data_IF_462780050080
#
_entry.id   IF_462780050080
#
_cell.length_a   1.000
_cell.length_b   1.000
_cell.length_c   1.000
_cell.angle_alpha   90.00
_cell.angle_beta   90.00
_cell.angle_gamma   90.00
#
_symmetry.space_group_name_H-M   'P 1'
#
loop_
_entity.id
_entity.type
_entity.pdbx_description
1 polymer ?
#
# COMPACT_ATOMS: atom_id res chain seq x y z
N UNK A 1 7.41 -53.31 -73.07
CA UNK A 1 6.71 -54.00 -71.96
C UNK A 1 8.06 -53.49 -71.01
N UNK A 2 7.75 -53.00 -69.95
CA UNK A 2 8.89 -52.74 -68.60
C UNK A 2 8.84 -51.26 -68.60
N UNK A 3 8.08 -50.43 -68.03
CA UNK A 3 8.31 -49.39 -66.61
C UNK A 3 9.36 -48.87 -66.72
N UNK A 4 8.79 -47.27 -66.99
CA UNK A 4 10.09 -46.54 -65.97
C UNK A 4 9.46 -45.97 -64.96
N UNK A 5 10.17 -46.57 -64.03
CA UNK A 5 10.02 -46.20 -62.49
C UNK A 5 10.68 -44.84 -62.07
N UNK A 6 9.32 -43.95 -62.15
CA UNK A 6 9.65 -42.53 -61.28
C UNK A 6 10.09 -42.87 -59.98
N UNK A 7 11.34 -42.18 -59.54
CA UNK A 7 12.33 -41.95 -58.53
C UNK A 7 11.26 -40.65 -58.16
N UNK A 8 10.51 -40.85 -57.20
CA UNK A 8 9.91 -39.64 -56.23
C UNK A 8 11.05 -39.12 -55.68
N UNK A 9 11.44 -38.13 -55.66
CA UNK A 9 12.24 -36.97 -55.01
C UNK A 9 11.75 -36.36 -53.54
N UNK A 10 11.69 -36.96 -53.05
CA UNK A 10 11.06 -36.83 -51.36
C UNK A 10 12.27 -36.30 -50.75
N UNK A 11 11.70 -34.92 -50.88
CA UNK A 11 12.61 -33.58 -50.30
C UNK A 11 12.29 -33.88 -48.71
N UNK A 12 13.47 -34.56 -47.93
CA UNK A 12 13.86 -34.24 -46.64
C UNK A 12 12.44 -32.76 -45.83
N UNK A 13 11.70 -33.04 -45.06
CA UNK A 13 10.82 -32.16 -44.20
C UNK A 13 11.78 -31.93 -43.10
N UNK A 14 12.20 -30.43 -43.62
CA UNK A 14 13.46 -29.79 -42.79
C UNK A 14 12.11 -29.56 -41.68
N UNK A 15 12.39 -30.23 -40.03
CA UNK A 15 11.50 -29.93 -38.87
C UNK A 15 12.34 -28.39 -38.60
N UNK A 16 11.35 -27.09 -38.85
CA UNK A 16 11.50 -26.04 -38.60
C UNK A 16 11.39 -25.50 -37.16
N UNK A 17 12.48 -25.88 -36.71
CA UNK A 17 12.62 -25.57 -35.58
C UNK A 17 12.52 -24.35 -34.55
N UNK A 18 11.76 -23.88 -33.27
CA UNK A 18 10.69 -23.00 -32.79
C UNK A 18 12.16 -22.38 -32.81
N UNK A 19 12.03 -20.85 -32.41
CA UNK A 19 12.71 -20.15 -31.97
C UNK A 19 12.94 -19.77 -30.75
N UNK A 20 13.29 -20.69 -29.79
CA UNK A 20 13.21 -20.60 -28.18
C UNK A 20 14.15 -20.23 -27.69
N UNK A 21 15.28 -19.58 -27.71
CA UNK A 21 16.23 -18.76 -27.64
C UNK A 21 15.73 -17.29 -27.42
N UNK A 22 14.50 -17.31 -28.38
CA UNK A 22 13.59 -15.69 -27.87
C UNK A 22 13.66 -15.49 -26.24
N UNK A 23 12.16 -16.47 -26.03
CA UNK A 23 11.84 -16.18 -24.57
C UNK A 23 12.65 -16.87 -23.50
N UNK A 24 13.91 -17.40 -23.65
CA UNK A 24 14.93 -17.74 -23.22
C UNK A 24 16.04 -16.44 -22.60
N UNK A 25 16.16 -15.81 -23.52
CA UNK A 25 16.70 -14.19 -23.27
C UNK A 25 15.99 -13.16 -22.43
N UNK A 26 14.47 -13.17 -23.23
CA UNK A 26 13.31 -12.43 -22.18
C UNK A 26 13.54 -12.65 -20.85
N UNK A 27 13.50 -14.19 -20.47
CA UNK A 27 13.70 -14.53 -18.83
C UNK A 27 15.10 -14.03 -18.36
N UNK A 28 16.23 -14.68 -18.91
CA UNK A 28 17.42 -13.99 -18.75
C UNK A 28 17.44 -12.58 -18.19
N UNK A 29 17.21 -11.27 -19.12
CA UNK A 29 17.22 -10.31 -19.02
C UNK A 29 15.65 -9.92 -18.10
N UNK A 30 15.04 -10.41 -17.85
CA UNK A 30 13.83 -10.25 -16.76
C UNK A 30 14.57 -10.28 -15.56
N UNK A 31 15.29 -11.56 -15.35
CA UNK A 31 15.84 -11.68 -14.15
C UNK A 31 17.02 -10.54 -13.54
N UNK A 32 17.99 -10.72 -14.81
CA UNK A 32 19.28 -9.75 -14.25
C UNK A 32 18.54 -8.33 -14.18
N UNK A 33 17.39 -7.90 -14.74
CA UNK A 33 16.91 -6.90 -14.26
C UNK A 33 16.13 -6.54 -12.62
N UNK A 34 15.46 -7.55 -12.43
CA UNK A 34 15.42 -8.01 -11.08
C UNK A 34 16.65 -7.79 -10.23
N UNK A 35 17.20 -9.03 -10.31
CA UNK A 35 18.58 -9.19 -9.21
C UNK A 35 19.09 -7.57 -9.35
N UNK A 36 19.38 -6.82 -10.01
CA UNK A 36 19.91 -5.55 -10.38
C UNK A 36 19.01 -4.43 -9.36
N UNK A 37 17.71 -4.46 -9.66
CA UNK A 37 16.78 -3.45 -8.92
C UNK A 37 16.72 -3.66 -7.34
N UNK A 38 17.08 -5.23 -7.04
CA UNK A 38 16.86 -5.99 -5.22
C UNK A 38 18.09 -5.52 -4.97
N UNK A 39 19.51 -5.73 -5.49
CA UNK A 39 20.71 -5.19 -5.21
C UNK A 39 21.00 -4.21 -5.08
N UNK A 40 20.40 -3.00 -5.61
CA UNK A 40 20.76 -1.52 -5.15
C UNK A 40 20.25 -0.84 -4.20
N UNK A 41 21.21 -0.26 -3.68
CA UNK A 41 21.05 -0.07 -1.77
C UNK A 41 20.42 1.22 -2.21
N UNK A 42 20.47 2.19 -3.58
CA UNK A 42 20.16 3.75 -3.12
C UNK A 42 18.47 3.51 -3.39
N UNK A 43 17.86 2.29 -3.71
CA UNK A 43 16.74 2.52 -3.93
C UNK A 43 15.58 2.27 -2.82
N UNK A 44 14.34 3.07 -3.05
CA UNK A 44 13.85 2.38 -2.20
C UNK A 44 12.79 1.74 -1.98
N UNK A 45 12.06 0.61 -1.22
CA UNK A 45 11.74 -0.57 -1.40
C UNK A 45 10.43 -0.05 -2.38
N UNK A 46 9.77 0.71 -2.57
CA UNK A 46 8.54 0.74 -3.22
C UNK A 46 8.88 1.29 -4.74
N UNK A 47 9.72 1.65 -5.05
CA UNK A 47 10.86 1.69 -6.27
C UNK A 47 11.21 0.51 -6.68
N UNK A 48 11.49 -0.43 -5.70
CA UNK A 48 12.21 -1.82 -5.99
C UNK A 48 11.03 -2.74 -6.54
N UNK A 49 10.13 -2.48 -5.74
CA UNK A 49 8.75 -3.19 -6.53
C UNK A 49 7.93 -2.64 -7.59
N UNK A 50 8.16 -1.20 -7.64
CA UNK A 50 7.18 -0.53 -9.17
C UNK A 50 7.85 -1.34 -10.26
N UNK A 51 9.41 -1.19 -9.98
CA UNK A 51 10.19 -1.60 -11.25
C UNK A 51 10.39 -3.15 -11.69
N UNK A 52 10.24 -3.92 -10.70
CA UNK A 52 9.80 -5.52 -10.53
C UNK A 52 8.83 -5.81 -11.48
N UNK A 53 8.05 -5.11 -11.00
CA UNK A 53 6.40 -5.01 -11.87
C UNK A 53 6.30 -4.55 -13.23
N UNK A 54 7.33 -3.31 -13.42
CA UNK A 54 7.22 -3.31 -14.63
C UNK A 54 8.32 -4.05 -15.56
N UNK A 55 8.96 -4.71 -14.90
CA UNK A 55 9.94 -5.65 -15.51
C UNK A 55 8.80 -6.96 -16.03
N UNK A 56 7.93 -7.57 -14.84
CA UNK A 56 7.38 -8.35 -15.42
C UNK A 56 6.33 -8.91 -16.69
N UNK A 57 5.56 -7.29 -16.55
CA UNK A 57 4.73 -6.75 -17.07
C UNK A 57 5.67 -6.42 -18.95
N UNK A 58 6.38 -5.95 -19.03
CA UNK A 58 6.95 -5.84 -20.34
C UNK A 58 7.53 -7.19 -20.94
N UNK A 59 8.58 -8.16 -19.99
CA UNK A 59 8.50 -9.41 -20.18
C UNK A 59 7.22 -9.89 -20.91
N UNK A 60 6.07 -10.17 -20.10
CA UNK A 60 4.86 -10.61 -20.75
C UNK A 60 4.40 -10.06 -21.58
N UNK A 61 4.06 -8.79 -22.61
CA UNK A 61 4.22 -8.53 -23.96
C UNK A 61 4.97 -8.64 -25.03
N UNK A 62 6.47 -9.01 -24.52
CA UNK A 62 7.47 -9.31 -25.30
C UNK A 62 7.21 -10.93 -25.55
N UNK A 63 7.06 -11.95 -24.48
CA UNK A 63 6.69 -12.98 -24.84
C UNK A 63 5.16 -13.28 -25.75
N UNK A 64 4.43 -12.83 -25.56
CA UNK A 64 3.34 -12.13 -25.96
C UNK A 64 3.42 -12.61 -27.89
N UNK A 65 4.22 -11.01 -27.86
CA UNK A 65 5.18 -10.70 -29.37
C UNK A 65 5.64 -11.94 -29.91
N UNK A 66 6.82 -12.44 -28.99
CA UNK A 66 6.88 -13.47 -29.36
C UNK A 66 6.17 -14.98 -29.83
N UNK A 67 5.23 -14.76 -29.03
CA UNK A 67 3.99 -16.12 -29.20
C UNK A 67 3.26 -15.53 -30.76
N UNK A 68 3.18 -14.45 -31.31
CA UNK A 68 2.15 -14.14 -31.94
C UNK A 68 3.01 -13.59 -33.62
N UNK A 69 3.88 -13.56 -33.26
CA UNK A 69 4.75 -13.25 -34.53
C UNK A 69 6.01 -14.21 -35.22
N UNK A 70 6.47 -15.06 -34.01
CA UNK A 70 7.78 -15.63 -34.07
C UNK A 70 7.80 -17.12 -33.69
N UNK A 71 6.73 -17.39 -33.00
CA UNK A 71 6.63 -19.25 -32.91
C UNK A 71 6.37 -19.76 -34.21
N UNK A 72 6.21 -19.68 -35.34
CA UNK A 72 6.04 -19.97 -36.53
C UNK A 72 4.79 -21.19 -36.85
N UNK A 73 4.03 -21.26 -35.42
CA UNK A 73 2.64 -22.36 -35.50
C UNK A 73 1.88 -21.43 -36.06
N UNK A 74 0.75 -22.56 -36.54
CA UNK A 74 -0.11 -21.96 -37.58
C UNK A 74 -1.02 -21.03 -36.64
N UNK A 75 -1.75 -19.94 -37.41
CA UNK A 75 -1.94 -18.46 -36.98
C UNK A 75 -3.53 -18.89 -35.78
N UNK A 76 -4.38 -20.11 -36.80
CA UNK A 76 -5.60 -20.20 -36.29
C UNK A 76 -4.77 -20.83 -34.47
N UNK A 77 -3.44 -21.25 -34.17
CA UNK A 77 -3.39 -21.45 -33.06
C UNK A 77 -2.80 -20.63 -32.05
N UNK A 78 -1.89 -19.41 -32.82
CA UNK A 78 -1.65 -18.63 -32.03
C UNK A 78 -2.83 -17.68 -31.08
N UNK A 79 -3.80 -17.35 -32.36
CA UNK A 79 -4.90 -16.72 -32.00
C UNK A 79 -5.78 -17.54 -30.84
N UNK A 80 -6.06 -18.78 -30.98
CA UNK A 80 -6.51 -19.73 -29.47
C UNK A 80 -5.89 -19.58 -28.36
N UNK A 81 -3.97 -19.44 -28.37
CA UNK A 81 -3.74 -19.21 -27.42
C UNK A 81 -3.91 -17.89 -26.92
N UNK A 82 -3.54 -16.64 -27.66
CA UNK A 82 -4.47 -15.07 -27.08
C UNK A 82 -5.47 -15.12 -26.26
N UNK A 83 -6.40 -16.09 -26.63
CA UNK A 83 -7.69 -15.95 -26.41
C UNK A 83 -7.87 -16.26 -25.21
N UNK A 84 -6.88 -18.06 -25.25
CA UNK A 84 -6.99 -18.32 -24.05
C UNK A 84 -6.28 -17.55 -22.81
N UNK A 85 -5.27 -16.69 -22.74
CA UNK A 85 -4.86 -16.08 -22.05
C UNK A 85 -5.32 -14.93 -21.79
N UNK A 86 -6.18 -14.10 -22.48
CA UNK A 86 -6.84 -12.60 -22.18
C UNK A 86 -8.01 -13.15 -21.61
N UNK A 87 -8.99 -14.45 -21.75
CA UNK A 87 -9.94 -15.05 -20.85
C UNK A 87 -9.25 -15.81 -19.42
N UNK A 88 -7.90 -16.09 -19.52
CA UNK A 88 -7.51 -16.28 -18.11
C UNK A 88 -7.06 -15.08 -16.96
N UNK A 89 -6.51 -13.92 -17.91
CA UNK A 89 -6.48 -12.38 -17.34
C UNK A 89 -8.00 -11.72 -16.76
N UNK A 90 -8.74 -12.06 -17.94
CA UNK A 90 -9.97 -11.42 -17.53
C UNK A 90 -10.35 -11.76 -16.42
N UNK A 91 -10.65 -13.75 -16.95
CA UNK A 91 -11.22 -14.65 -15.02
C UNK A 91 -10.76 -14.15 -14.13
N UNK A 92 -8.60 -14.01 -14.35
CA UNK A 92 -8.56 -14.05 -13.09
C UNK A 92 -8.88 -12.54 -11.94
N UNK A 93 -8.78 -10.76 -13.29
CA UNK A 93 -9.29 -9.62 -12.74
C UNK A 93 -10.46 -10.03 -12.45
N UNK A 94 -11.59 -11.01 -12.49
CA UNK A 94 -13.06 -10.81 -11.88
C UNK A 94 -13.07 -11.54 -10.86
N UNK A 95 -11.95 -12.23 -10.59
CA UNK A 95 -11.90 -12.91 -9.13
C UNK A 95 -11.00 -12.60 -8.39
N UNK A 96 -10.04 -11.88 -8.34
CA UNK A 96 -9.15 -10.85 -7.29
C UNK A 96 -9.80 -9.44 -7.35
N UNK A 97 -9.18 -8.84 -6.24
CA UNK A 97 -8.94 -7.10 -6.19
C UNK A 97 -7.99 -6.71 -5.64
N UNK A 98 -7.54 -5.70 -5.58
CA UNK A 98 -6.44 -5.00 -5.29
C UNK A 98 -6.74 -3.94 -3.90
N UNK A 99 -6.30 -4.44 -2.82
CA UNK A 99 -6.34 -3.71 -1.82
C UNK A 99 -5.39 -3.27 -0.76
N UNK A 100 -4.96 -2.69 -1.44
CA UNK A 100 -3.58 -1.40 -1.54
C UNK A 100 -2.36 -2.28 -1.18
N UNK A 101 -1.40 -1.74 -0.52
CA UNK A 101 -0.33 -2.19 -0.22
C UNK A 101 0.06 -3.26 1.17
N UNK A 102 0.76 -4.09 1.41
CA UNK A 102 1.24 -4.70 1.98
C UNK A 102 1.47 -4.45 3.39
N UNK A 103 2.15 -3.65 3.10
CA UNK A 103 3.39 -2.50 4.57
C UNK A 103 3.69 -1.09 3.42
N UNK A 104 3.03 -1.00 2.90
CA UNK A 104 3.13 0.49 2.13
C UNK A 104 4.59 0.87 1.21
N UNK A 105 5.21 -0.55 1.27
CA UNK A 105 6.39 -0.84 0.28
C UNK A 105 5.93 -0.61 -1.14
N UNK A 106 4.38 -0.71 -1.63
CA UNK A 106 3.93 -0.94 -3.00
C UNK A 106 4.08 -2.24 -3.61
N UNK A 107 4.39 -3.38 -2.26
CA UNK A 107 3.89 -4.53 -3.16
C UNK A 107 2.54 -4.81 -2.43
N UNK A 108 1.84 -5.25 -4.11
CA UNK A 108 -0.02 -5.13 -4.00
C UNK A 108 -0.12 -6.37 -3.54
N UNK A 109 -1.33 -5.74 -2.46
CA UNK A 109 -1.97 -6.78 -1.74
C UNK A 109 -3.56 -7.19 -2.61
N UNK A 110 -3.19 -8.50 -2.99
CA UNK A 110 -4.07 -9.12 -4.15
C UNK A 110 -5.23 -10.06 -3.14
N UNK A 111 -6.06 -9.54 -2.94
CA UNK A 111 -7.14 -10.59 -2.49
C UNK A 111 -8.31 -11.22 -3.22
N UNK A 112 -9.32 -12.10 -3.05
CA UNK A 112 -10.57 -12.94 -3.48
C UNK A 112 -11.32 -11.43 -3.32
N UNK A 113 -12.03 -11.38 -4.73
CA UNK A 113 -13.00 -9.98 -4.46
C UNK A 113 -14.45 -10.48 -3.27
N UNK A 114 -14.30 -11.92 -2.99
CA UNK A 114 -15.46 -12.03 -2.23
C UNK A 114 -14.85 -12.38 -0.59
N UNK A 115 -13.63 -11.73 -0.31
CA UNK A 115 -12.77 -11.19 1.10
C UNK A 115 -13.41 -10.17 1.49
N UNK A 116 -14.07 -9.87 2.57
CA UNK A 116 -14.42 -8.92 3.10
C UNK A 116 -14.05 -7.93 3.34
N UNK A 117 -14.30 -6.64 3.01
CA UNK A 117 -13.01 -5.21 2.75
C UNK A 117 -12.73 -5.03 4.48
N UNK A 118 -11.67 -4.78 4.95
CA UNK A 118 -11.96 -3.65 6.22
C UNK A 118 -12.96 -2.64 5.93
N UNK A 119 -13.87 -2.06 6.84
CA UNK A 119 -14.49 -0.79 6.72
C UNK A 119 -14.04 -0.06 7.56
N UNK A 120 -13.11 -0.36 8.45
CA UNK A 120 -12.77 0.47 9.58
C UNK A 120 -13.39 0.55 10.72
N UNK A 121 -14.40 -0.22 10.22
CA UNK A 121 -16.17 -0.29 11.37
C UNK A 121 -15.14 -1.06 12.45
N UNK A 122 -14.84 -0.48 13.54
CA UNK A 122 -14.31 -0.79 15.00
C UNK A 122 -15.10 -0.51 16.16
N UNK A 123 -16.18 -0.64 15.55
CA UNK A 123 -17.77 0.07 16.37
C UNK A 123 -17.23 1.33 17.35
N UNK A 124 -18.77 1.68 18.13
CA UNK A 124 -18.82 3.35 18.67
C UNK A 124 -17.79 3.66 19.60
N UNK A 125 -16.82 4.58 19.99
CA UNK A 125 -16.21 4.90 20.95
C UNK A 125 -16.74 4.69 22.50
N UNK A 126 -16.30 3.62 22.99
CA UNK A 126 -16.62 2.97 24.47
C UNK A 126 -16.89 3.71 25.95
N UNK A 127 -16.45 5.33 25.37
CA UNK A 127 -17.20 6.32 26.03
C UNK A 127 -16.00 7.59 25.72
N UNK A 128 -16.59 9.16 25.76
CA UNK A 128 -15.81 10.55 25.11
C UNK A 128 -15.88 10.99 26.54
N UNK A 129 -14.25 10.89 27.24
CA UNK A 129 -14.00 11.80 28.22
C UNK A 129 -13.99 13.02 28.09
N UNK A 130 -13.89 14.03 28.12
CA UNK A 130 -13.64 15.21 27.51
C UNK A 130 -12.76 16.16 28.66
N UNK A 131 -11.81 16.07 28.36
CA UNK A 131 -10.45 17.13 29.35
C UNK A 131 -11.11 18.19 29.76
N UNK A 132 -10.70 17.82 31.27
CA UNK A 132 -10.46 19.27 32.06
C UNK A 132 -9.64 20.04 31.55
N UNK A 133 -8.36 19.63 31.23
CA UNK A 133 -6.95 20.63 31.38
C UNK A 133 -6.73 20.38 29.56
N UNK A 134 -6.39 21.84 29.05
CA UNK A 134 -5.97 22.17 27.85
C UNK A 134 -4.63 21.59 27.20
N UNK A 135 -4.66 20.50 26.33
CA UNK A 135 -3.56 20.93 25.42
C UNK A 135 -2.44 21.83 25.11
N UNK A 136 -1.84 22.32 25.81
CA UNK A 136 -0.41 22.85 25.54
C UNK A 136 0.60 22.27 24.82
N UNK A 137 1.68 22.77 24.32
CA UNK A 137 2.64 22.12 23.75
C UNK A 137 3.56 23.23 24.65
N UNK A 138 4.20 22.20 25.96
CA UNK A 138 4.25 22.94 27.25
C UNK A 138 5.85 21.85 27.49
N UNK A 139 6.09 20.85 27.37
CA UNK A 139 7.23 20.01 27.36
C UNK A 139 7.88 19.62 26.33
N UNK A 140 9.51 19.85 26.96
CA UNK A 140 10.40 19.73 25.75
C UNK A 140 10.25 17.99 25.15
N UNK A 141 9.48 17.75 25.37
CA UNK A 141 9.30 15.75 24.94
C UNK A 141 8.49 15.68 24.19
N UNK A 142 7.46 16.41 24.28
CA UNK A 142 6.32 16.45 23.35
C UNK A 142 6.59 16.25 21.81
N UNK A 143 5.45 15.43 21.02
CA UNK A 143 5.53 15.02 19.59
C UNK A 143 4.94 16.03 18.47
N UNK A 144 4.70 17.26 18.78
CA UNK A 144 3.29 18.12 18.75
C UNK A 144 2.60 17.41 16.82
N UNK A 145 3.60 16.76 16.14
CA UNK A 145 3.22 16.44 14.65
C UNK A 145 4.00 15.72 14.03
N UNK A 146 4.04 15.71 12.65
CA UNK A 146 5.07 14.55 11.43
C UNK A 146 6.49 14.63 12.24
N UNK A 147 7.02 13.68 12.39
CA UNK A 147 8.62 13.98 12.70
C UNK A 147 9.22 14.82 14.27
N UNK A 148 8.15 15.57 14.75
CA UNK A 148 8.37 16.28 15.62
C UNK A 148 8.25 17.30 16.06
N UNK A 149 8.82 18.01 17.38
CA UNK A 149 8.32 19.78 17.11
C UNK A 149 9.49 20.33 16.18
N UNK A 150 10.65 19.90 16.08
CA UNK A 150 11.76 20.19 15.51
C UNK A 150 11.86 19.83 13.87
N UNK A 151 10.60 18.85 13.62
CA UNK A 151 10.33 18.13 12.32
C UNK A 151 11.87 17.20 11.84
N UNK A 152 12.34 16.57 13.15
CA UNK A 152 13.71 15.71 12.57
C UNK A 152 13.58 14.44 12.93
N UNK A 153 12.45 14.08 13.67
CA UNK A 153 12.05 12.24 13.88
C UNK A 153 12.87 11.73 14.99
N UNK A 154 13.46 12.82 15.86
CA UNK A 154 14.24 12.16 16.87
C UNK A 154 13.57 12.94 18.22
N UNK A 155 13.89 12.06 19.14
CA UNK A 155 13.50 12.38 20.74
C UNK A 155 14.73 12.22 21.42
N UNK A 156 14.82 13.76 22.12
CA UNK A 156 16.05 13.53 22.96
C UNK A 156 15.83 13.26 24.33
N UNK A 157 17.08 13.10 25.40
CA UNK A 157 16.89 13.08 26.41
C UNK A 157 16.59 11.63 27.06
N UNK A 158 16.41 10.52 26.13
CA UNK A 158 15.75 9.63 26.64
C UNK A 158 16.56 8.40 26.10
N UNK A 159 16.79 7.33 27.14
CA UNK A 159 17.78 5.96 27.02
C UNK A 159 16.31 4.27 26.85
N UNK A 160 16.16 4.20 25.89
CA UNK A 160 15.05 3.13 25.72
C UNK A 160 15.97 1.91 25.75
N UNK A 161 15.34 0.80 26.27
CA UNK A 161 16.00 -0.66 26.32
C UNK A 161 16.12 -1.00 25.32
N UNK A 162 17.36 -1.92 25.17
CA UNK A 162 17.52 -2.22 23.35
C UNK A 162 17.47 -3.67 23.63
N UNK A 163 17.80 -4.66 25.04
CA UNK A 163 17.25 -6.19 24.81
C UNK A 163 15.75 -6.35 25.24
N UNK A 164 15.11 -6.32 24.12
CA UNK A 164 13.58 -6.96 23.86
C UNK A 164 13.30 -8.35 23.38
N UNK A 165 14.67 -9.15 23.75
CA UNK A 165 14.32 -10.63 24.22
C UNK A 165 14.47 -10.67 25.47
N UNK A 166 15.44 -10.52 26.12
CA UNK A 166 15.25 -10.53 27.57
C UNK A 166 14.37 -9.65 28.86
N UNK A 167 14.69 -8.17 28.05
CA UNK A 167 13.26 -7.43 28.70
C UNK A 167 12.10 -7.00 27.44
N UNK A 168 11.02 -7.60 27.01
CA UNK A 168 10.71 -7.05 26.22
C UNK A 168 10.20 -6.13 26.95
N UNK A 169 9.33 -4.83 26.03
CA UNK A 169 8.56 -4.16 26.80
C UNK A 169 7.25 -4.32 27.04
N UNK A 170 6.52 -3.86 27.84
CA UNK A 170 5.05 -3.88 28.20
C UNK A 170 4.28 -3.38 27.91
N UNK A 171 2.81 -3.96 27.06
CA UNK A 171 2.05 -3.07 26.70
C UNK A 171 0.95 -2.79 27.60
N UNK A 172 1.56 -1.07 27.73
CA UNK A 172 0.02 -0.53 28.13
C UNK A 172 -1.32 -0.80 27.78
N UNK A 173 -1.35 -0.40 26.62
CA UNK A 173 -2.88 -0.17 26.22
C UNK A 173 -2.98 -0.76 24.74
N UNK A 174 -4.39 -1.35 24.08
CA UNK A 174 -4.13 -1.42 23.02
C UNK A 174 -5.90 -1.33 22.44
N UNK A 175 -6.12 -0.04 21.19
CA UNK A 175 -7.34 -0.07 20.67
C UNK A 175 -7.23 -0.07 19.39
N UNK A 176 -8.78 -0.99 19.17
CA UNK A 176 -8.95 -0.66 17.85
C UNK A 176 -8.90 0.82 17.15
N UNK A 177 -9.02 1.18 16.28
CA UNK A 177 -8.69 1.91 14.90
C UNK A 177 -9.21 1.45 14.12
N UNK A 178 -9.68 2.97 13.18
CA UNK A 178 -10.50 2.81 12.09
C UNK A 178 -8.94 2.54 10.56
N UNK A 179 -9.14 2.94 9.57
CA UNK A 179 -8.44 2.63 8.33
C UNK A 179 -7.68 4.25 8.89
N UNK A 180 -6.49 4.20 8.76
CA UNK A 180 -5.67 5.39 8.19
C UNK A 180 -4.37 4.97 8.31
N UNK A 181 -3.35 6.11 7.84
CA UNK A 181 -2.03 6.02 7.57
C UNK A 181 -1.23 7.46 8.76
N UNK A 182 -2.24 7.99 9.42
CA UNK A 182 -1.88 9.08 10.02
C UNK A 182 -0.57 8.48 11.33
N UNK A 183 0.37 9.19 11.78
CA UNK A 183 0.87 9.24 13.35
C UNK A 183 0.29 9.67 14.30
N UNK A 184 0.81 9.70 14.91
CA UNK A 184 0.31 10.41 16.38
C UNK A 184 0.62 11.82 16.94
N UNK A 185 0.14 12.70 16.56
CA UNK A 185 0.51 13.97 17.45
C UNK A 185 0.51 14.07 18.86
N UNK A 186 1.56 14.13 19.67
CA UNK A 186 1.60 13.77 21.15
C UNK A 186 1.62 15.48 21.69
N UNK A 187 0.69 15.32 23.02
CA UNK A 187 1.48 16.88 24.06
C UNK A 187 0.67 16.94 25.10
N UNK A 188 1.87 16.61 26.14
CA UNK A 188 0.95 16.26 27.41
C UNK A 188 0.61 14.33 27.72
N UNK A 189 -0.74 14.68 28.12
CA UNK A 189 -1.24 13.35 28.43
C UNK A 189 -1.91 13.13 26.78
N UNK A 190 -1.98 13.63 25.97
CA UNK A 190 -2.76 13.66 24.77
C UNK A 190 -2.52 13.46 23.34
N UNK A 191 -2.91 12.17 22.79
CA UNK A 191 -2.58 11.77 21.78
C UNK A 191 -3.55 11.47 20.47
N UNK A 192 -2.96 12.77 19.41
CA UNK A 192 -4.30 12.85 18.41
C UNK A 192 -3.91 12.51 17.41
N UNK A 193 -4.70 11.70 16.28
CA UNK A 193 -4.63 11.13 15.15
C UNK A 193 -5.35 10.93 14.06
N UNK A 194 -5.41 11.02 13.15
CA UNK A 194 -6.86 10.91 11.98
C UNK A 194 -6.55 9.35 12.13
N UNK A 195 -8.29 8.92 11.66
CA UNK A 195 -9.05 7.65 11.32
C UNK A 195 -9.96 7.83 10.39
N UNK A 196 -10.57 6.56 9.66
CA UNK A 196 -11.11 6.64 8.74
C UNK A 196 -12.03 5.49 9.07
N UNK A 197 -13.54 5.74 9.72
CA UNK A 197 -14.98 4.98 10.41
C UNK A 197 -15.83 4.83 9.36
N UNK A 198 -16.12 3.88 8.60
CA UNK A 198 -16.69 4.16 7.73
C UNK A 198 -16.98 4.97 6.38
N UNK A 199 -18.26 5.53 6.70
CA UNK A 199 -18.33 6.84 6.09
C UNK A 199 -17.70 8.10 6.22
N UNK A 200 -16.63 8.35 7.19
CA UNK A 200 -16.61 9.53 7.67
C UNK A 200 -14.46 9.12 7.89
N UNK A 201 -14.00 10.10 7.66
CA UNK A 201 -13.30 10.83 8.26
C UNK A 201 -12.90 11.62 9.95
N UNK A 202 -12.48 11.21 10.44
CA UNK A 202 -12.40 11.11 11.77
C UNK A 202 -10.97 12.12 12.39
N UNK A 203 -10.42 12.85 13.00
CA UNK A 203 -9.62 13.57 13.80
C UNK A 203 -10.01 12.88 15.66
N UNK A 204 -9.13 12.33 15.70
CA UNK A 204 -9.42 11.71 17.26
C UNK A 204 -8.29 11.83 18.42
N UNK A 205 -8.85 11.91 19.37
CA UNK A 205 -7.74 12.29 20.41
C UNK A 205 -8.10 11.08 21.83
N UNK A 206 -6.85 10.63 21.70
CA UNK A 206 -7.13 9.62 22.73
C UNK A 206 -5.59 10.14 24.07
N UNK A 207 -6.35 9.72 25.00
CA UNK A 207 -5.29 9.33 26.50
C UNK A 207 -4.05 8.36 25.87
N UNK A 208 -3.07 9.06 26.79
CA UNK A 208 -1.48 8.60 26.33
C UNK A 208 -1.76 7.72 26.49
N UNK A 209 -1.66 7.80 28.43
CA UNK A 209 -1.49 6.71 29.27
C UNK A 209 -2.79 5.59 29.33
N UNK A 210 -3.68 5.42 28.64
CA UNK A 210 -4.85 4.47 28.53
C UNK A 210 -5.92 3.94 27.51
N UNK A 211 -5.26 5.04 26.12
CA UNK A 211 -5.93 4.67 25.02
C UNK A 211 -7.05 5.06 24.98
N UNK A 212 -7.53 5.55 25.91
CA UNK A 212 -9.19 5.61 25.64
C UNK A 212 -9.58 6.73 25.09
N UNK A 213 -10.54 7.03 24.22
CA UNK A 213 -11.13 8.40 23.34
C UNK A 213 -11.39 9.33 24.77
N UNK A 214 -10.75 10.87 24.36
CA UNK A 214 -10.99 11.49 25.02
C UNK A 214 -12.21 12.75 24.12
N UNK A 215 -12.25 12.57 22.91
CA UNK A 215 -13.13 13.29 21.47
C UNK A 215 -12.88 12.92 20.80
N UNK A 216 -13.27 13.15 19.43
CA UNK A 216 -13.27 13.20 18.25
C UNK A 216 -13.71 14.11 17.66
N UNK A 217 -13.60 14.47 15.80
CA UNK A 217 -14.03 15.40 15.11
C UNK A 217 -14.41 14.67 13.82
N UNK A 218 -15.64 14.24 13.52
CA UNK A 218 -15.68 13.87 12.26
C UNK A 218 -16.74 14.71 11.13
N UNK A 219 -15.64 14.40 9.56
CA UNK A 219 -16.16 14.38 8.80
C UNK A 219 -16.71 13.57 7.93
N UNK A 220 -18.03 13.85 7.32
CA UNK A 220 -18.70 13.26 6.26
C UNK A 220 -18.47 12.79 5.35
N UNK A 221 -17.16 12.36 5.26
CA UNK A 221 -16.33 11.75 3.41
C UNK A 221 -15.40 10.61 4.15
N UNK A 222 -15.61 10.12 2.68
CA UNK A 222 -14.61 8.38 2.74
C UNK A 222 -13.46 8.80 1.85
N UNK A 223 -11.97 8.76 1.65
CA UNK A 223 -11.11 8.23 1.19
C UNK A 223 -11.31 6.91 0.93
N UNK A 224 -10.94 6.75 -0.31
CA UNK A 224 -10.19 5.34 -1.02
C UNK A 224 -9.49 5.41 -2.32
N UNK A 225 -8.04 4.98 -2.16
CA UNK A 225 -6.82 4.66 -2.91
C UNK A 225 -6.48 3.42 -2.99
N UNK A 226 -6.97 2.96 -4.22
CA UNK A 226 -6.20 1.03 -4.98
C UNK A 226 -4.87 0.85 -4.28
N UNK A 227 -3.88 2.06 -4.22
CA UNK A 227 -2.76 1.74 -4.13
C UNK A 227 -1.87 2.17 -2.78
N UNK A 228 -2.34 3.01 -2.33
CA UNK A 228 -2.20 3.52 -0.91
C UNK A 228 -2.88 3.85 0.02
N UNK A 229 -4.58 2.73 -0.19
CA UNK A 229 -5.05 1.95 0.99
C UNK A 229 -5.90 3.06 1.45
N UNK A 230 -7.30 2.91 2.06
CA UNK A 230 -7.97 4.07 2.40
C UNK A 230 -7.47 4.82 3.86
N UNK A 231 -8.36 5.75 4.13
CA UNK A 231 -8.38 6.90 4.97
C UNK A 231 -7.24 8.15 5.46
N UNK A 232 -7.33 8.88 5.77
CA UNK A 232 -6.46 10.02 5.63
C UNK A 232 -4.99 9.69 6.21
N UNK A 233 -4.05 10.59 6.07
CA UNK A 233 -2.54 10.09 5.71
C UNK A 233 -1.55 11.12 6.30
N UNK A 234 -2.61 12.51 6.49
CA UNK A 234 -1.53 13.76 7.31
C UNK A 234 -1.64 13.63 8.63
N UNK A 235 -0.63 13.52 8.89
CA UNK A 235 -0.48 13.69 10.85
C UNK A 235 -0.89 15.18 11.45
N UNK A 236 -1.83 15.25 12.46
CA UNK A 236 -2.62 16.51 12.97
C UNK A 236 -1.00 17.22 13.55
N UNK A 237 -1.67 18.49 13.61
CA UNK A 237 0.04 19.42 14.26
C UNK A 237 -1.02 20.08 15.40
N UNK A 238 -0.59 19.96 16.65
CA UNK A 238 -0.69 20.86 17.93
C UNK A 238 0.28 22.17 17.95
N UNK A 239 -0.58 22.77 18.26
CA UNK A 239 0.45 23.99 17.65
C UNK A 239 -1.02 25.08 18.97
N UNK A 240 -0.34 26.06 20.33
CA UNK A 240 -0.94 27.06 21.31
C UNK A 240 -2.46 26.57 21.08
N UNK A 241 -3.13 25.55 21.85
CA UNK A 241 -4.12 25.21 22.17
C UNK A 241 -4.97 24.71 21.13
N UNK A 242 -4.36 24.42 20.12
CA UNK A 242 -5.44 23.78 18.21
C UNK A 242 -4.86 22.95 18.00
N UNK A 243 -5.74 22.23 17.39
CA UNK A 243 -5.08 20.89 16.24
C UNK A 243 -5.24 21.10 15.11
N UNK A 244 -4.25 20.95 14.24
CA UNK A 244 -4.79 21.30 12.60
C UNK A 244 -4.70 19.99 11.85
N UNK A 245 -5.95 19.23 10.75
CA UNK A 245 -5.78 18.06 10.72
C UNK A 245 -6.35 18.50 9.12
N UNK A 246 -5.54 18.05 7.91
CA UNK A 246 -5.88 18.08 6.84
C UNK A 246 -6.80 16.52 6.37
N UNK A 247 -7.38 15.97 5.85
CA UNK A 247 -7.84 14.68 5.72
C UNK A 247 -7.43 14.52 4.55
N UNK A 248 -7.83 13.09 3.89
CA UNK A 248 -7.16 12.75 2.50
C UNK A 248 -8.29 13.24 1.52
N UNK A 249 -9.17 14.06 1.87
CA UNK A 249 -10.10 14.39 0.86
C UNK A 249 -9.53 15.91 0.62
N UNK A 250 -8.59 16.48 1.08
CA UNK A 250 -8.38 17.99 0.82
C UNK A 250 -8.74 19.26 2.13
N UNK A 251 -10.14 18.52 3.24
CA UNK A 251 -10.42 19.47 4.21
C UNK A 251 -9.12 19.97 4.86
N UNK A 252 -9.40 21.18 5.15
CA UNK A 252 -8.36 21.65 6.59
C UNK A 252 -9.69 22.16 7.81
N UNK A 253 -9.48 21.31 8.61
CA UNK A 253 -10.18 21.34 10.53
C UNK A 253 -9.01 22.14 10.75
N UNK A 254 -9.50 23.13 11.62
CA UNK A 254 -8.98 23.62 12.80
C UNK A 254 -9.74 23.53 14.01
N UNK A 255 -9.01 22.80 14.58
CA UNK A 255 -10.15 22.25 16.13
C UNK A 255 -9.56 22.80 17.87
N UNK A 256 -10.35 22.92 18.27
CA UNK A 256 -9.71 23.33 20.04
C UNK A 256 -9.29 22.46 20.28
N UNK A 257 -7.79 21.98 20.99
CA UNK A 257 -7.17 20.73 21.10
C UNK A 257 -8.23 19.97 22.40
N UNK A 258 -8.26 20.41 23.67
CA UNK A 258 -8.92 19.84 24.74
C UNK A 258 -10.24 19.35 24.30
N UNK A 259 -11.33 19.96 22.91
CA UNK A 259 -12.41 19.24 23.32
C UNK A 259 -12.73 19.06 21.75
N UNK A 260 -11.70 18.91 20.68
CA UNK A 260 -12.31 18.44 19.24
C UNK A 260 -13.29 19.44 18.76
N UNK A 261 -13.72 20.31 19.07
CA UNK A 261 -14.73 21.58 18.66
C UNK A 261 -14.19 22.09 17.79
N UNK A 262 -14.91 21.87 16.40
CA UNK A 262 -14.91 23.11 15.58
C UNK A 262 -14.16 24.22 15.84
N UNK A 263 -13.33 24.83 15.02
CA UNK A 263 -12.79 26.40 15.38
C UNK A 263 -13.50 26.76 13.64
N UNK A 264 -12.46 26.22 12.77
CA UNK A 264 -12.99 26.75 11.24
C UNK A 264 -12.56 25.74 10.24
N UNK A 265 -12.63 25.68 8.87
CA UNK A 265 -12.66 24.53 8.03
C UNK A 265 -12.48 25.25 6.89
N UNK A 266 -11.65 24.29 5.81
CA UNK A 266 -11.64 24.94 4.65
C UNK A 266 -11.49 24.22 3.61
#
# INVERSE_FOLDING_TARGET
MKEMTNLENVKPKVKRRMRWWVPIAIAALAVANVVRVRLSGDLDSMFKNMQTMLTIVVSVLLLLVWWLFLTRLRWRTRLAGLALFILGAVGLKQTVRFDGSVDGSGKPRIVWRWTAKKSGNVGEFKAVNVPKEQPGIEAAMDYPGYQGRDRSGVVLGIQLERDWTSHPPQELWRQPIGLGWSAFAVSGPFAVTQEQRAENELVVCYSLATGRTLWSHTNAVRFSEPMGGDGPRATPTIVDGRVYALGATGILDCLEAATGRLIWTH
#
